data_IF_468066445214
#
_entry.id   IF_468066445214
#
_cell.length_a   1.000
_cell.length_b   1.000
_cell.length_c   1.000
_cell.angle_alpha   90.00
_cell.angle_beta   90.00
_cell.angle_gamma   90.00
#
_symmetry.space_group_name_H-M   'P 1'
#
loop_
_entity.id
_entity.type
_entity.pdbx_description
1 polymer ?
#
# COMPACT_ATOMS: atom_id res chain seq x y z
N UNK A 1 -5.97 -9.86 -9.21
CA UNK A 1 -5.89 -8.84 -9.68
C UNK A 1 -4.67 -8.01 -10.83
N UNK A 2 -4.82 -8.09 -11.57
CA UNK A 2 -4.46 -8.07 -13.10
C UNK A 2 -3.95 -5.83 -13.94
N UNK A 3 -4.57 -5.12 -12.81
CA UNK A 3 -4.73 -3.94 -12.84
C UNK A 3 -3.77 -3.55 -14.04
N UNK A 4 -2.05 -3.73 -14.06
CA UNK A 4 -1.10 -3.67 -14.93
C UNK A 4 -1.42 -4.52 -16.37
N UNK A 5 -2.01 -5.09 -16.33
CA UNK A 5 -1.85 -6.07 -17.66
C UNK A 5 -3.16 -5.64 -17.65
N UNK A 6 -4.56 -5.58 -17.45
CA UNK A 6 -5.78 -4.81 -18.20
C UNK A 6 -5.23 -3.47 -18.92
N UNK A 7 -4.86 -2.70 -17.76
CA UNK A 7 -4.43 -1.34 -18.49
C UNK A 7 -2.85 -1.43 -20.26
N UNK A 8 -1.93 -2.83 -19.84
CA UNK A 8 -1.26 -2.79 -20.95
C UNK A 8 -1.59 -3.42 -22.01
N UNK A 9 -3.26 -3.94 -22.23
CA UNK A 9 -3.92 -4.61 -22.88
C UNK A 9 -4.76 -3.36 -23.38
N UNK A 10 -5.54 -2.69 -22.56
CA UNK A 10 -6.47 -1.67 -22.87
C UNK A 10 -6.03 -0.43 -22.18
N UNK A 11 -5.39 0.85 -23.24
CA UNK A 11 -4.85 1.98 -22.62
C UNK A 11 -6.16 2.73 -22.73
N UNK A 12 -7.40 2.79 -21.32
CA UNK A 12 -8.26 3.85 -21.16
C UNK A 12 -8.29 4.13 -19.90
N UNK A 13 -8.68 5.39 -19.41
CA UNK A 13 -8.84 6.08 -18.09
C UNK A 13 -9.46 5.31 -17.24
N UNK A 14 -10.23 4.34 -17.33
CA UNK A 14 -10.68 3.46 -16.31
C UNK A 14 -9.37 2.38 -15.70
N UNK A 15 -8.69 2.09 -17.18
CA UNK A 15 -7.71 0.81 -16.57
C UNK A 15 -6.95 1.56 -16.44
N UNK A 16 -6.10 3.13 -16.73
CA UNK A 16 -5.38 3.69 -16.10
C UNK A 16 -5.61 3.67 -14.73
N UNK A 17 -6.66 4.16 -14.17
CA UNK A 17 -7.00 4.60 -12.35
C UNK A 17 -7.05 3.29 -11.54
N UNK A 18 -7.33 2.41 -11.84
CA UNK A 18 -6.91 0.90 -11.58
C UNK A 18 -5.77 0.64 -11.33
N UNK A 19 -4.86 0.94 -12.23
CA UNK A 19 -3.82 0.51 -12.53
C UNK A 19 -2.87 1.56 -11.07
N UNK A 20 -3.53 3.04 -11.07
CA UNK A 20 -2.66 4.05 -10.37
C UNK A 20 -3.64 3.52 -8.71
N UNK A 21 -4.24 3.36 -8.64
CA UNK A 21 -4.99 2.86 -7.23
C UNK A 21 -4.14 1.35 -6.76
N UNK A 22 -3.78 0.66 -7.73
CA UNK A 22 -3.18 -0.44 -6.87
C UNK A 22 -1.20 -0.25 -7.02
N UNK A 23 -0.96 0.80 -7.85
CA UNK A 23 0.26 1.41 -7.12
C UNK A 23 0.12 2.19 -6.03
N UNK A 24 -0.78 2.82 -5.65
CA UNK A 24 -0.98 3.64 -4.14
C UNK A 24 -0.74 2.35 -3.02
N UNK A 25 -1.53 1.50 -3.69
CA UNK A 25 -1.29 0.43 -2.54
C UNK A 25 -0.26 -0.58 -1.90
N UNK A 26 0.41 -0.87 -3.36
CA UNK A 26 1.99 -0.97 -3.54
C UNK A 26 2.91 0.29 -2.84
N UNK A 27 2.23 1.02 -3.00
CA UNK A 27 3.91 2.20 -2.20
C UNK A 27 3.73 2.47 -0.70
N UNK A 28 2.23 2.40 -0.94
CA UNK A 28 1.80 3.11 0.32
C UNK A 28 1.23 1.71 1.58
N UNK A 29 0.90 0.96 1.08
CA UNK A 29 0.75 -0.17 2.35
C UNK A 29 2.06 -1.26 2.28
N UNK A 30 2.38 -2.11 1.10
CA UNK A 30 3.09 -3.30 0.81
C UNK A 30 4.73 -2.61 1.36
N UNK A 31 5.16 -1.61 0.41
CA UNK A 31 6.59 -0.99 0.93
C UNK A 31 6.46 -0.51 2.96
N UNK A 32 5.72 0.26 3.47
CA UNK A 32 5.50 0.66 4.75
C UNK A 32 5.36 -1.12 5.65
N UNK A 33 4.54 -1.58 5.07
CA UNK A 33 4.73 -2.47 6.31
C UNK A 33 6.24 -3.88 5.83
N UNK A 34 6.81 -3.65 4.83
CA UNK A 34 8.24 -4.24 4.32
C UNK A 34 9.35 -3.30 5.19
N UNK A 35 8.99 -2.08 5.71
CA UNK A 35 9.70 -1.23 5.89
C UNK A 35 9.77 -1.30 7.98
N UNK A 36 8.69 -1.94 8.42
CA UNK A 36 8.58 -2.29 9.50
C UNK A 36 9.34 -3.09 9.94
N UNK A 37 9.75 -4.39 9.51
CA UNK A 37 10.50 -5.23 9.81
C UNK A 37 11.67 -4.88 9.72
N UNK A 38 12.43 -4.13 9.30
CA UNK A 38 14.00 -3.48 9.36
C UNK A 38 14.09 -2.57 10.32
N UNK A 39 12.85 -1.74 10.61
CA UNK A 39 13.33 -0.91 11.95
C UNK A 39 13.20 -1.49 13.27
N UNK A 40 12.37 -2.40 13.45
CA UNK A 40 12.98 -3.98 14.02
C UNK A 40 13.65 -4.11 14.85
N UNK A 41 14.85 -4.68 13.80
CA UNK A 41 16.17 -5.37 13.65
C UNK A 41 16.77 -3.83 14.07
N UNK A 42 16.39 -2.60 13.77
CA UNK A 42 16.99 -1.54 14.06
C UNK A 42 17.45 -0.68 15.76
N UNK A 43 15.88 -1.29 15.86
CA UNK A 43 15.53 -0.97 17.78
C UNK A 43 16.58 -1.94 18.47
N UNK A 44 17.04 -3.69 17.82
CA UNK A 44 17.63 -4.19 18.67
C UNK A 44 19.31 -4.11 18.27
N UNK A 45 19.68 -2.96 17.70
CA UNK A 45 20.70 -2.52 17.36
C UNK A 45 21.69 -3.73 16.10
N UNK A 46 20.22 -4.06 15.57
CA UNK A 46 21.10 -4.79 14.27
C UNK A 46 20.53 -4.23 13.08
N UNK A 47 21.60 -4.72 11.90
CA UNK A 47 21.24 -3.83 10.80
C UNK A 47 20.95 -2.89 10.36
N UNK A 48 21.51 -1.96 11.93
CA UNK A 48 21.74 -0.24 11.28
C UNK A 48 22.11 0.21 9.77
N UNK A 49 23.14 -0.58 9.49
CA UNK A 49 23.76 -0.04 7.92
C UNK A 49 22.47 0.19 6.79
N UNK A 50 21.69 -1.18 7.07
CA UNK A 50 20.46 -1.17 6.03
C UNK A 50 19.61 -0.29 6.32
N UNK A 51 18.90 -0.08 7.87
CA UNK A 51 18.34 0.78 8.34
C UNK A 51 18.38 2.02 7.70
N UNK A 52 19.79 2.66 7.87
CA UNK A 52 19.75 3.94 7.20
C UNK A 52 19.73 3.71 5.72
N UNK A 53 19.53 2.83 5.03
CA UNK A 53 19.61 2.36 3.37
C UNK A 53 17.88 2.73 3.54
N UNK A 54 17.30 2.02 4.04
CA UNK A 54 16.23 1.95 4.07
C UNK A 54 14.75 3.00 4.91
N UNK A 55 15.51 3.92 5.67
CA UNK A 55 15.26 5.42 5.46
C UNK A 55 15.63 6.34 4.28
N UNK A 56 16.27 6.14 3.52
CA UNK A 56 15.90 6.97 2.28
C UNK A 56 14.86 6.59 1.57
N UNK A 57 14.93 5.46 1.21
CA UNK A 57 14.00 4.47 0.44
C UNK A 57 12.59 5.27 0.99
N UNK A 58 12.30 4.86 2.11
CA UNK A 58 10.99 5.12 2.33
C UNK A 58 10.49 7.23 2.41
N UNK A 59 11.80 7.33 2.44
CA UNK A 59 11.28 9.03 2.62
C UNK A 59 11.04 9.43 0.50
N UNK A 60 11.95 8.39 0.08
CA UNK A 60 11.41 8.36 -0.99
C UNK A 60 9.78 7.69 -1.77
N UNK A 61 9.21 7.06 -1.02
CA UNK A 61 7.90 6.17 -1.03
C UNK A 61 7.23 6.94 -0.71
N UNK A 62 7.32 8.24 0.01
CA UNK A 62 6.32 8.98 0.51
C UNK A 62 6.10 9.97 -0.66
N UNK A 63 7.04 10.00 -1.41
CA UNK A 63 7.10 11.37 -2.12
C UNK A 63 6.30 10.64 -3.54
N UNK A 64 6.54 9.27 -3.93
CA UNK A 64 5.59 8.36 -5.04
C UNK A 64 4.10 8.31 -4.54
N UNK A 65 4.06 8.03 -3.51
CA UNK A 65 2.55 8.30 -2.97
C UNK A 65 1.66 9.19 -2.56
N UNK A 66 2.14 10.18 -2.74
CA UNK A 66 1.90 11.79 -2.80
C UNK A 66 1.65 11.82 -4.41
N UNK A 67 2.60 11.50 -5.29
CA UNK A 67 2.79 12.04 -6.32
C UNK A 67 1.42 11.02 -7.23
N UNK A 68 1.12 9.53 -6.35
CA UNK A 68 0.13 9.26 -7.23
C UNK A 68 -1.79 9.01 -6.95
N UNK A 69 -1.52 9.80 -5.61
CA UNK A 69 -2.45 10.46 -5.38
C UNK A 69 -3.06 11.58 -5.86
N UNK A 70 -1.82 13.08 -5.97
CA UNK A 70 -2.68 13.82 -7.02
C UNK A 70 -2.55 13.58 -8.34
N UNK A 71 -1.99 12.77 -8.64
CA UNK A 71 -2.26 12.44 -10.29
C UNK A 71 -3.87 11.60 -10.25
N UNK A 72 -4.26 10.89 -9.27
CA UNK A 72 -5.72 9.87 -9.46
C UNK A 72 -6.56 11.55 -9.52
N UNK A 73 -6.44 12.32 -8.56
CA UNK A 73 -7.26 13.52 -8.02
C UNK A 73 -7.61 14.64 -9.44
N UNK A 74 -6.16 14.59 -10.09
CA UNK A 74 -5.97 15.35 -11.14
C UNK A 74 -7.21 14.45 -12.73
N UNK A 75 -6.89 13.27 -12.57
CA UNK A 75 -7.88 12.39 -13.44
C UNK A 75 -9.13 12.58 -13.19
N UNK A 76 -9.55 12.24 -11.96
CA UNK A 76 -11.21 12.21 -11.77
C UNK A 76 -11.90 14.10 -11.65
N UNK A 77 -10.46 14.85 -11.59
CA UNK A 77 -11.32 16.48 -11.63
C UNK A 77 -11.40 17.08 -12.71
N UNK A 78 -10.65 16.37 -14.14
CA UNK A 78 -10.97 16.48 -15.20
C UNK A 78 -11.81 15.61 -16.05
N UNK A 79 -12.10 14.57 -14.98
CA UNK A 79 -13.17 13.41 -16.05
C UNK A 79 -13.76 13.06 -14.66
N UNK A 80 -15.16 13.36 -14.46
CA UNK A 80 -15.87 13.49 -13.38
C UNK A 80 -16.72 11.92 -13.39
N UNK A 81 -16.81 12.01 -14.73
CA UNK A 81 -17.92 10.34 -15.33
C UNK A 81 -17.01 9.52 -14.77
N UNK A 82 -15.50 9.39 -14.42
CA UNK A 82 -15.20 8.50 -14.23
C UNK A 82 -15.16 8.01 -12.66
N UNK A 83 -16.09 8.57 -11.35
CA UNK A 83 -16.31 9.05 -10.54
C UNK A 83 -17.80 8.21 -10.11
N UNK A 84 -17.61 6.38 -10.60
CA UNK A 84 -18.21 5.96 -10.73
C UNK A 84 -18.65 5.16 -9.11
N UNK A 85 -20.07 4.68 -8.68
CA UNK A 85 -20.03 3.71 -7.64
C UNK A 85 -18.95 2.46 -7.55
N UNK A 86 -18.73 2.25 -9.11
CA UNK A 86 -17.93 0.74 -9.20
C UNK A 86 -16.81 0.91 -9.18
N UNK A 87 -16.07 2.53 -9.70
CA UNK A 87 -14.81 2.13 -9.26
C UNK A 87 -14.70 3.02 -7.70
N UNK A 88 -15.75 3.28 -6.94
CA UNK A 88 -15.53 3.47 -5.50
C UNK A 88 -15.55 2.01 -4.76
N UNK A 89 -16.23 0.87 -5.08
CA UNK A 89 -16.45 -0.10 -5.09
C UNK A 89 -14.86 -1.02 -4.53
N UNK A 90 -14.57 -0.72 -6.13
CA UNK A 90 -13.19 -1.50 -6.57
C UNK A 90 -12.07 -0.94 -5.70
N UNK A 91 -12.40 0.41 -5.02
CA UNK A 91 -11.41 1.06 -4.67
C UNK A 91 -11.21 0.28 -3.29
N UNK A 92 -12.57 0.52 -2.68
CA UNK A 92 -12.30 -0.12 -1.58
C UNK A 92 -12.07 -1.87 -1.35
N UNK A 93 -12.39 -2.52 -2.35
CA UNK A 93 -12.26 -4.05 -2.51
C UNK A 93 -10.54 -4.25 -3.03
N UNK A 94 -9.82 -3.37 -3.47
CA UNK A 94 -8.91 -3.32 -3.21
C UNK A 94 -8.01 -3.36 -1.89
N UNK A 95 -7.76 -2.08 -1.29
CA UNK A 95 -7.67 -1.88 -0.03
C UNK A 95 -7.87 -2.77 1.19
N UNK A 96 -9.48 -3.83 1.18
CA UNK A 96 -9.52 -4.49 1.88
C UNK A 96 -8.47 -5.52 1.69
N UNK A 97 -8.75 -6.18 0.41
CA UNK A 97 -7.81 -7.61 -0.46
C UNK A 97 -6.32 -7.06 0.36
N UNK A 98 -5.80 -5.77 -0.02
CA UNK A 98 -3.94 -5.64 0.32
C UNK A 98 -3.83 -5.60 1.67
N UNK A 99 -4.90 -5.39 2.59
CA UNK A 99 -4.59 -5.55 4.70
C UNK A 99 -5.06 -6.69 4.85
N UNK A 100 -5.67 -7.35 4.11
CA UNK A 100 -6.04 -8.90 4.60
C UNK A 100 -4.77 -9.70 3.83
N UNK A 101 -4.16 -9.59 2.74
CA UNK A 101 -3.13 -10.38 2.68
C UNK A 101 -2.02 -9.78 2.99
N UNK A 102 -1.78 -8.59 3.44
CA UNK A 102 -0.57 -8.11 4.21
C UNK A 102 -0.52 -8.52 5.65
N UNK A 103 -1.38 -8.49 6.32
CA UNK A 103 -1.85 -9.00 7.75
C UNK A 103 -1.35 -10.45 7.65
N UNK A 104 -2.19 -11.37 7.12
CA UNK A 104 -1.88 -12.67 6.48
C UNK A 104 -0.05 -13.04 6.57
N UNK A 105 0.20 -12.18 5.40
CA UNK A 105 1.82 -12.29 4.98
C UNK A 105 2.88 -11.49 6.68
N UNK A 106 2.03 -10.86 7.09
CA UNK A 106 3.17 -10.33 8.60
C UNK A 106 2.80 -11.06 9.88
N UNK A 107 1.69 -11.54 10.08
CA UNK A 107 0.83 -12.54 10.91
C UNK A 107 2.01 -13.07 11.71
N UNK A 108 1.49 -13.64 12.86
CA UNK A 108 2.24 -13.94 13.91
C UNK A 108 2.54 -15.28 13.42
N UNK A 109 2.07 -16.02 12.61
CA UNK A 109 2.35 -17.69 12.26
C UNK A 109 3.45 -17.77 11.12
N UNK A 110 3.54 -16.51 10.47
CA UNK A 110 4.51 -16.50 9.29
C UNK A 110 5.66 -15.89 9.68
N UNK A 111 5.71 -14.69 11.01
CA UNK A 111 6.19 -13.76 11.11
C UNK A 111 6.44 -13.72 12.94
N UNK A 112 7.44 -14.19 13.70
CA UNK A 112 7.46 -14.20 14.94
C UNK A 112 7.69 -13.21 15.48
N UNK A 113 8.27 -11.84 15.23
CA UNK A 113 9.14 -10.78 14.96
C UNK A 113 7.94 -9.60 15.25
N UNK A 114 6.50 -9.97 14.49
CA UNK A 114 5.49 -9.05 14.06
C UNK A 114 4.80 -8.89 15.72
N UNK A 115 4.59 -9.77 16.84
CA UNK A 115 4.00 -10.53 17.47
C UNK A 115 4.27 -9.72 19.18
N UNK A 116 5.67 -9.06 18.61
CA UNK A 116 6.09 -8.15 19.58
C UNK A 116 5.73 -6.48 19.66
N UNK A 117 5.47 -6.15 18.00
CA UNK A 117 4.39 -5.00 17.36
C UNK A 117 3.80 -4.25 17.76
N UNK A 118 3.16 -3.58 18.50
CA UNK A 118 1.44 -2.74 18.22
C UNK A 118 1.07 -2.96 17.39
N UNK A 119 1.63 -2.61 15.95
CA UNK A 119 1.37 -2.83 14.44
C UNK A 119 0.41 -3.75 13.83
N UNK A 120 0.62 -4.84 14.85
CA UNK A 120 -0.59 -6.44 14.85
C UNK A 120 -1.94 -6.11 15.01
N UNK A 121 -1.55 -5.48 16.62
CA UNK A 121 -3.14 -5.43 17.37
C UNK A 121 -4.35 -4.64 16.98
N UNK A 122 -4.90 -4.66 15.72
CA UNK A 122 -6.20 -4.24 15.01
C UNK A 122 -7.11 -5.14 15.81
N UNK A 123 -7.13 -5.39 17.23
CA UNK A 123 -8.69 -5.30 17.80
C UNK A 123 -9.49 -4.46 17.68
N UNK A 124 -10.69 -4.63 16.92
CA UNK A 124 -11.81 -3.83 16.60
C UNK A 124 -12.24 -3.27 17.87
N UNK A 125 -12.78 -1.56 17.87
CA UNK A 125 -13.10 -0.98 19.51
C UNK A 125 -14.70 -1.86 19.23
N UNK A 126 -14.40 -2.16 20.75
CA UNK A 126 -15.60 -3.06 21.21
C UNK A 126 -16.24 -2.06 21.54
N UNK A 127 -17.38 -1.75 21.48
CA UNK A 127 -18.44 -0.94 22.00
C UNK A 127 -19.21 -0.94 23.54
#
# INVERSE_FOLDING_TARGET
>A
MGAYDDFMREKTAETLLKSLIQSSILEGINFYSGFAYFYNMVRQNRMTGTGKIISFINRDELAHTKFISELIRAIIGENPELQTNELTAYVHQAFEHAIELETQCTGPTRWPACSASSACTATPPTT
#
